data_IF_118126894239
#
_entry.id   IF_118126894239
#
_cell.length_a   1.000
_cell.length_b   1.000
_cell.length_c   1.000
_cell.angle_alpha   90.00
_cell.angle_beta   90.00
_cell.angle_gamma   90.00
#
_symmetry.space_group_name_H-M   'P 1'
#
loop_
_entity.id
_entity.type
_entity.pdbx_description
1 polymer ?
#
# COMPACT_ATOMS: atom_id res chain seq x y z
N UNK A 1 -46.03 29.99 -41.77
CA UNK A 1 -45.77 30.00 -40.69
C UNK A 1 -45.79 29.09 -39.98
N UNK A 2 -44.92 28.23 -39.27
CA UNK A 2 -45.45 27.30 -37.90
C UNK A 2 -44.01 26.48 -37.12
N UNK A 3 -43.14 27.28 -37.22
CA UNK A 3 -41.11 26.46 -36.72
C UNK A 3 -40.68 27.71 -35.87
N UNK A 4 -41.08 28.10 -35.00
CA UNK A 4 -39.94 28.36 -34.16
C UNK A 4 -40.35 29.12 -32.77
N UNK A 5 -41.02 27.97 -31.53
CA UNK A 5 -41.15 28.15 -30.38
C UNK A 5 -40.60 27.13 -29.53
N UNK A 6 -39.44 26.29 -29.30
CA UNK A 6 -39.72 24.76 -28.95
C UNK A 6 -38.63 24.09 -29.44
N UNK A 7 -37.15 25.33 -28.88
CA UNK A 7 -36.08 25.34 -28.62
C UNK A 7 -35.16 25.82 -26.92
N UNK A 8 -35.94 27.11 -26.69
CA UNK A 8 -35.36 27.75 -25.48
C UNK A 8 -35.72 26.92 -24.19
N UNK A 9 -36.44 26.04 -24.18
CA UNK A 9 -36.65 25.33 -22.42
C UNK A 9 -35.96 24.29 -22.60
N UNK A 10 -34.76 23.55 -23.12
CA UNK A 10 -33.87 22.45 -22.69
C UNK A 10 -32.22 22.81 -22.42
N UNK A 11 -32.45 24.32 -22.70
CA UNK A 11 -31.03 24.54 -21.84
C UNK A 11 -31.12 24.76 -20.44
N UNK A 12 -31.54 25.45 -19.95
CA UNK A 12 -31.41 25.51 -18.55
C UNK A 12 -31.25 24.44 -17.54
N UNK A 13 -32.04 23.30 -17.89
CA UNK A 13 -31.90 21.88 -17.27
C UNK A 13 -30.59 21.26 -17.00
N UNK A 14 -29.88 21.98 -18.43
CA UNK A 14 -28.13 21.03 -17.82
C UNK A 14 -27.17 22.14 -17.55
N UNK A 15 -27.75 22.89 -16.69
CA UNK A 15 -26.54 23.93 -16.02
C UNK A 15 -26.38 23.95 -14.34
N UNK A 16 -27.54 23.10 -13.92
CA UNK A 16 -27.83 23.04 -12.34
C UNK A 16 -26.97 21.46 -12.05
N UNK A 17 -26.96 20.54 -13.13
CA UNK A 17 -26.09 19.18 -12.77
C UNK A 17 -24.79 19.01 -12.24
N UNK A 18 -23.87 20.59 -12.90
CA UNK A 18 -22.56 20.82 -12.72
C UNK A 18 -21.86 21.64 -11.60
N UNK A 19 -23.25 22.42 -10.99
CA UNK A 19 -22.19 22.60 -9.88
C UNK A 19 -22.99 22.10 -8.12
N UNK A 20 -23.69 21.10 -8.78
CA UNK A 20 -23.88 20.17 -7.14
C UNK A 20 -22.87 18.88 -7.35
N UNK A 21 -21.67 19.01 -8.30
CA UNK A 21 -20.79 18.24 -8.38
C UNK A 21 -19.54 18.38 -7.66
N UNK A 22 -18.92 19.70 -7.23
CA UNK A 22 -17.98 20.93 -7.15
C UNK A 22 -17.74 21.11 -5.99
N UNK A 23 -19.42 21.00 -5.04
CA UNK A 23 -19.19 20.98 -3.32
C UNK A 23 -18.39 19.75 -2.50
N UNK A 24 -17.62 18.90 -3.08
CA UNK A 24 -17.19 18.46 -2.21
C UNK A 24 -16.13 19.35 -1.05
N UNK A 25 -16.87 19.27 0.18
CA UNK A 25 -15.88 20.19 0.95
C UNK A 25 -14.20 19.46 0.97
N UNK A 26 -13.43 21.01 0.99
CA UNK A 26 -11.86 20.29 1.53
C UNK A 26 -11.64 19.87 2.50
N UNK A 27 -11.50 18.57 1.77
CA UNK A 27 -11.60 16.99 2.83
C UNK A 27 -10.49 18.12 3.75
N UNK A 28 -11.01 17.74 5.31
CA UNK A 28 -9.94 18.32 6.40
C UNK A 28 -8.55 17.40 6.69
N UNK A 29 -7.73 18.80 6.53
CA UNK A 29 -6.32 18.20 6.54
C UNK A 29 -6.43 16.84 7.41
N UNK A 30 -6.41 15.54 7.16
CA UNK A 30 -6.37 14.82 7.04
C UNK A 30 -5.19 14.82 9.01
N UNK A 31 -5.72 14.69 10.05
CA UNK A 31 -4.65 15.18 10.86
C UNK A 31 -4.27 13.31 10.80
N UNK A 32 -3.53 12.56 10.34
CA UNK A 32 -3.52 11.27 10.10
C UNK A 32 -3.08 10.70 10.95
N UNK A 33 -3.76 9.36 11.58
CA UNK A 33 -3.94 8.91 12.58
C UNK A 33 -5.09 8.66 14.00
N UNK A 34 -5.61 10.24 14.01
CA UNK A 34 -6.64 10.17 14.88
C UNK A 34 -8.03 9.48 14.94
N UNK A 35 -8.19 8.51 15.69
CA UNK A 35 -9.11 7.07 15.90
C UNK A 35 -8.24 5.88 16.11
N UNK A 36 -6.86 5.49 15.72
CA UNK A 36 -6.32 4.49 15.84
C UNK A 36 -6.45 3.57 16.83
N UNK A 37 -6.21 4.56 18.18
CA UNK A 37 -5.97 4.07 19.23
C UNK A 37 -4.69 4.87 20.26
N UNK A 38 -4.37 4.55 21.12
CA UNK A 38 -3.37 4.82 21.97
C UNK A 38 -1.67 4.88 21.48
N UNK A 39 -2.00 3.29 21.45
CA UNK A 39 -0.50 3.17 20.52
C UNK A 39 0.12 3.50 19.55
N UNK A 40 -0.87 3.50 18.64
CA UNK A 40 -0.35 4.36 17.64
C UNK A 40 -0.15 5.86 17.94
N UNK A 41 -0.98 6.59 18.48
CA UNK A 41 -0.16 7.85 19.12
C UNK A 41 1.30 7.76 19.30
N UNK A 42 1.23 6.79 20.48
CA UNK A 42 2.70 6.71 21.49
C UNK A 42 3.76 6.70 20.46
N UNK A 43 3.93 5.56 19.05
CA UNK A 43 4.69 5.08 17.97
C UNK A 43 4.64 6.19 16.90
N UNK A 44 3.90 7.16 16.85
CA UNK A 44 3.93 8.11 16.09
C UNK A 44 4.99 9.51 16.60
N UNK A 45 4.07 9.58 17.96
CA UNK A 45 5.69 10.51 18.90
C UNK A 45 7.03 9.93 18.75
N UNK A 46 6.94 8.65 19.15
CA UNK A 46 8.47 7.92 19.23
C UNK A 46 9.14 8.03 17.74
N UNK A 47 8.08 8.18 16.55
CA UNK A 47 8.56 8.18 15.19
C UNK A 47 9.29 9.64 14.78
N UNK A 48 8.40 10.65 15.62
CA UNK A 48 8.36 11.81 15.28
C UNK A 48 9.58 12.29 15.75
N UNK A 49 10.22 12.14 17.03
CA UNK A 49 11.00 12.82 17.84
C UNK A 49 12.44 11.61 17.55
N UNK A 50 12.33 10.60 17.04
CA UNK A 50 13.58 9.84 17.01
C UNK A 50 13.75 8.68 15.28
N UNK A 51 13.40 10.53 14.33
CA UNK A 51 12.99 9.85 12.49
C UNK A 51 14.12 8.48 12.21
N UNK A 52 15.05 8.53 12.69
CA UNK A 52 16.24 7.42 12.41
C UNK A 52 16.17 6.12 13.11
N UNK A 53 15.28 6.28 13.84
CA UNK A 53 14.42 5.12 14.73
C UNK A 53 13.86 3.76 13.37
N UNK A 54 14.91 3.00 12.68
CA UNK A 54 13.94 1.75 12.08
C UNK A 54 13.00 0.86 12.76
N UNK A 55 13.40 0.69 13.59
CA UNK A 55 12.54 -0.32 14.07
C UNK A 55 10.81 0.25 14.36
N UNK A 56 11.16 1.67 15.13
CA UNK A 56 10.00 2.29 15.53
C UNK A 56 9.15 2.34 14.42
N UNK A 57 9.62 3.19 13.27
CA UNK A 57 9.07 3.09 12.02
C UNK A 57 8.34 2.08 11.55
N UNK A 58 9.43 1.25 11.40
CA UNK A 58 8.58 -0.27 11.08
C UNK A 58 7.46 -0.74 11.86
N UNK A 59 7.42 -0.42 13.02
CA UNK A 59 6.08 -1.01 14.33
C UNK A 59 4.94 -0.22 13.69
N UNK A 60 5.62 1.51 13.53
CA UNK A 60 4.19 1.77 13.53
C UNK A 60 3.66 1.79 11.85
N UNK A 61 4.47 1.58 10.71
CA UNK A 61 3.79 0.83 9.62
C UNK A 61 2.56 -0.71 9.48
N UNK A 62 3.63 -1.56 10.22
CA UNK A 62 3.11 -2.60 10.39
C UNK A 62 1.37 -2.51 11.47
N UNK A 63 1.77 -1.30 12.08
CA UNK A 63 0.43 -0.95 12.74
C UNK A 63 -0.53 -0.35 12.13
N UNK A 64 -0.46 0.85 11.19
CA UNK A 64 -1.53 0.96 10.27
C UNK A 64 -1.94 0.47 9.51
N UNK A 65 -0.88 -1.11 8.69
CA UNK A 65 -1.17 -1.84 7.66
C UNK A 65 -2.43 -2.68 8.49
N UNK A 66 -2.21 -3.44 9.77
CA UNK A 66 -3.36 -3.99 10.87
C UNK A 66 -4.53 -3.34 10.82
N UNK A 67 -4.08 -1.70 10.97
CA UNK A 67 -5.79 -0.79 10.84
C UNK A 67 -6.55 -0.84 9.86
N UNK A 68 -6.08 -1.33 8.49
CA UNK A 68 -6.03 -1.54 6.81
C UNK A 68 -5.54 0.05 6.63
N UNK A 69 -4.79 0.49 6.69
CA UNK A 69 -4.96 1.97 6.50
C UNK A 69 -3.23 2.12 5.94
N UNK A 70 -3.42 1.27 4.87
CA UNK A 70 -1.63 1.26 3.94
C UNK A 70 -1.33 2.40 3.14
N UNK A 71 -2.44 3.46 2.78
CA UNK A 71 -1.57 4.74 2.48
C UNK A 71 -1.21 5.90 3.68
N UNK A 72 -1.63 5.50 4.75
CA UNK A 72 -0.96 6.39 5.84
C UNK A 72 0.06 5.55 6.26
N UNK A 73 0.24 3.90 6.25
CA UNK A 73 1.73 3.65 6.64
C UNK A 73 2.95 4.03 5.00
N UNK A 74 2.57 3.41 4.15
CA UNK A 74 3.07 3.84 2.79
C UNK A 74 3.69 5.55 2.70
N UNK A 75 3.08 6.53 3.24
CA UNK A 75 3.25 7.93 3.55
C UNK A 75 4.28 8.08 4.27
N UNK A 76 3.96 7.43 5.37
CA UNK A 76 4.89 7.17 6.80
C UNK A 76 6.67 6.89 6.45
N UNK A 77 6.38 5.65 5.55
CA UNK A 77 7.69 5.23 5.37
C UNK A 77 8.57 6.15 4.12
N UNK A 78 7.44 6.82 3.19
CA UNK A 78 8.13 7.44 2.52
C UNK A 78 8.66 8.84 2.63
N UNK A 79 8.11 9.40 3.94
CA UNK A 79 8.61 10.26 4.91
C UNK A 79 10.04 10.59 5.26
N UNK A 80 10.12 9.23 5.58
CA UNK A 80 11.28 8.44 6.25
C UNK A 80 12.96 9.17 5.72
N UNK A 81 14.03 9.63 6.32
CA UNK A 81 15.01 10.05 6.34
C UNK A 81 16.00 8.42 5.29
N UNK A 82 16.17 8.84 4.39
CA UNK A 82 16.63 8.38 3.03
C UNK A 82 17.91 7.04 3.55
N UNK A 83 18.47 7.24 4.62
CA UNK A 83 18.90 6.19 5.32
C UNK A 83 18.74 5.28 5.93
N UNK A 84 17.14 5.57 6.31
CA UNK A 84 16.07 4.84 6.48
C UNK A 84 15.58 4.23 5.71
N UNK A 85 15.18 4.70 4.80
CA UNK A 85 14.42 3.99 3.45
C UNK A 85 14.82 3.02 2.68
N UNK A 86 16.22 3.25 2.98
CA UNK A 86 16.85 2.23 2.17
C UNK A 86 17.28 1.00 2.67
N UNK A 87 16.94 1.07 4.52
CA UNK A 87 17.33 -0.48 5.64
C UNK A 87 16.07 -1.83 4.34
N UNK A 88 16.75 -3.00 4.33
CA UNK A 88 15.68 -3.68 3.91
C UNK A 88 14.54 -4.29 4.63
N UNK A 89 14.46 -3.79 6.07
CA UNK A 89 13.32 -4.10 7.01
C UNK A 89 12.23 -2.91 6.54
N UNK A 90 12.89 -1.57 6.37
CA UNK A 90 11.79 -0.45 6.07
C UNK A 90 11.21 -0.88 4.25
N UNK A 91 12.08 -1.61 3.32
CA UNK A 91 11.69 -1.57 2.44
C UNK A 91 10.85 -3.45 2.22
N UNK A 92 10.89 -3.75 2.82
CA UNK A 92 9.85 -4.88 3.24
C UNK A 92 8.20 -4.59 3.73
N UNK A 93 8.35 -3.59 4.66
CA UNK A 93 6.93 -2.92 5.29
C UNK A 93 6.16 -1.92 4.07
N UNK A 94 7.32 -1.44 3.36
CA UNK A 94 6.51 -0.65 2.10
C UNK A 94 6.38 -1.39 0.89
N UNK A 95 6.83 -2.74 0.92
CA UNK A 95 6.19 -3.78 -0.02
C UNK A 95 5.26 -4.33 0.15
N UNK A 96 4.47 -4.50 1.56
CA UNK A 96 3.64 -4.71 2.10
C UNK A 96 2.04 -3.68 1.95
N UNK A 97 3.10 -2.61 2.25
CA UNK A 97 2.27 -1.37 1.97
C UNK A 97 1.44 -1.08 0.75
N UNK A 98 2.37 -1.26 -0.38
CA UNK A 98 2.16 -1.20 -1.92
C UNK A 98 1.50 -2.19 -2.42
N UNK A 99 1.55 -3.47 -1.73
CA UNK A 99 0.31 -4.66 -1.94
C UNK A 99 -0.86 -4.34 -1.78
N UNK A 100 -1.08 -4.08 -0.72
CA UNK A 100 -2.72 -3.25 0.37
C UNK A 100 -2.94 -2.38 -0.60
N UNK A 101 -2.28 -1.58 -1.22
CA UNK A 101 -2.92 -0.68 -2.17
C UNK A 101 -2.77 -0.86 -3.67
N UNK A 102 -2.87 -2.31 -3.76
CA UNK A 102 -3.15 -2.78 -5.23
C UNK A 102 -1.76 -2.06 -6.39
N UNK A 103 -1.05 -1.96 -5.89
CA UNK A 103 0.38 -1.78 -6.45
C UNK A 103 1.21 -2.99 -6.75
N UNK A 104 0.60 -4.10 -7.35
CA UNK A 104 1.09 -5.44 -7.16
C UNK A 104 2.38 -5.48 -7.37
N UNK A 105 2.69 -5.33 -9.36
CA UNK A 105 4.23 -5.07 -10.00
C UNK A 105 4.93 -4.09 -9.38
N UNK A 106 4.69 -3.17 -8.67
CA UNK A 106 5.69 -2.08 -7.84
C UNK A 106 5.74 -2.46 -6.37
N UNK A 107 5.10 -3.49 -5.97
CA UNK A 107 5.07 -4.12 -4.68
C UNK A 107 6.63 -5.55 -5.02
N UNK A 108 6.04 -6.17 -6.08
CA UNK A 108 6.88 -7.38 -6.36
C UNK A 108 8.60 -7.03 -6.81
N UNK A 109 8.90 -5.73 -7.51
CA UNK A 109 10.23 -5.20 -7.85
C UNK A 109 10.32 -4.93 -6.48
N UNK A 110 9.76 -3.89 -5.29
CA UNK A 110 10.25 -3.76 -4.11
C UNK A 110 10.45 -4.66 -3.47
N UNK A 111 10.20 -6.13 -3.47
CA UNK A 111 10.33 -7.39 -2.95
C UNK A 111 11.75 -7.66 -3.05
N UNK A 112 11.83 -7.86 -4.54
CA UNK A 112 13.06 -7.85 -5.29
C UNK A 112 14.37 -7.79 -4.32
N UNK A 113 13.98 -6.38 -4.68
CA UNK A 113 15.42 -5.27 -4.01
C UNK A 113 15.77 -5.84 -2.66
N UNK A 114 14.35 -6.10 -1.78
CA UNK A 114 15.06 -6.73 -0.42
C UNK A 114 15.33 -7.78 -0.52
N UNK A 115 15.58 -8.69 -1.04
CA UNK A 115 16.38 -9.97 -1.33
C UNK A 115 17.68 -9.23 -1.64
N UNK A 116 17.64 -8.65 -2.85
CA UNK A 116 18.76 -8.42 -3.08
C UNK A 116 19.77 -7.90 -2.39
N UNK A 117 19.66 -6.82 -1.78
CA UNK A 117 19.78 -5.82 -0.33
C UNK A 117 20.38 -6.82 0.62
N UNK A 118 19.82 -8.10 1.00
CA UNK A 118 19.57 -8.72 2.28
C UNK A 118 21.01 -10.08 1.89
N UNK A 119 21.16 -10.35 0.32
CA UNK A 119 22.38 -11.03 0.03
C UNK A 119 23.19 -10.43 0.16
N UNK A 120 23.37 -9.12 0.27
CA UNK A 120 24.59 -8.62 0.33
C UNK A 120 25.15 -7.92 1.82
N UNK A 121 23.70 -7.37 2.91
CA UNK A 121 24.47 -7.25 4.28
C UNK A 121 24.12 -8.54 5.10
N UNK A 122 24.00 -9.29 4.87
CA UNK A 122 23.38 -10.28 5.82
C UNK A 122 22.13 -9.91 6.52
N UNK A 123 21.06 -10.23 6.26
CA UNK A 123 19.78 -9.75 7.01
C UNK A 123 19.33 -10.74 7.71
N UNK A 124 18.35 -10.67 8.93
CA UNK A 124 17.64 -12.06 9.44
C UNK A 124 17.06 -12.95 8.79
N UNK A 125 17.50 -14.28 9.27
CA UNK A 125 16.83 -15.62 8.97
C UNK A 125 15.05 -15.38 8.75
N UNK A 126 14.46 -14.64 9.31
CA UNK A 126 13.01 -14.18 9.83
C UNK A 126 12.67 -12.83 8.50
N UNK A 127 13.51 -11.63 8.84
CA UNK A 127 13.43 -11.10 7.09
C UNK A 127 13.66 -11.46 5.69
N UNK A 128 14.40 -12.79 5.89
CA UNK A 128 14.91 -13.33 4.43
C UNK A 128 13.77 -14.44 4.20
N UNK A 129 13.44 -14.90 5.49
CA UNK A 129 11.98 -15.85 4.97
C UNK A 129 11.31 -15.43 4.45
N UNK A 130 10.61 -13.82 5.41
CA UNK A 130 8.98 -13.44 5.11
C UNK A 130 9.56 -13.06 3.83
N UNK A 131 10.53 -12.33 2.98
CA UNK A 131 10.82 -11.72 2.06
C UNK A 131 10.84 -12.42 0.56
N UNK A 132 10.89 -13.86 0.98
CA UNK A 132 11.05 -14.81 -0.22
C UNK A 132 9.53 -15.32 -0.31
N UNK A 133 8.64 -15.47 0.86
CA UNK A 133 7.44 -16.49 0.33
C UNK A 133 6.60 -14.90 0.08
N UNK A 134 6.71 -13.31 0.42
CA UNK A 134 5.93 -12.73 -0.64
C UNK A 134 6.25 -12.21 -1.64
N UNK A 135 7.99 -12.11 -2.35
CA UNK A 135 8.29 -12.35 -3.96
C UNK A 135 7.60 -13.46 -4.68
N UNK A 136 6.97 -14.94 -3.99
CA UNK A 136 6.69 -16.04 -4.78
C UNK A 136 4.86 -15.49 -5.00
N UNK A 137 4.88 -14.94 -4.07
CA UNK A 137 3.20 -14.93 -4.09
C UNK A 137 2.83 -13.74 -4.67
N UNK A 138 3.70 -12.78 -4.82
CA UNK A 138 3.78 -11.29 -5.95
C UNK A 138 3.91 -11.71 -7.25
N UNK A 139 5.32 -12.17 -7.82
CA UNK A 139 5.37 -13.23 -8.79
C UNK A 139 4.05 -14.04 -9.32
N UNK A 140 3.50 -14.65 -8.53
CA UNK A 140 2.79 -15.27 -8.85
C UNK A 140 1.24 -14.31 -9.44
N UNK A 141 0.71 -13.60 -8.60
CA UNK A 141 -0.17 -12.53 -8.68
C UNK A 141 0.53 -11.73 -10.16
N UNK A 142 1.06 -10.93 -10.11
CA UNK A 142 1.77 -10.52 -11.50
C UNK A 142 1.39 -11.41 -13.10
N UNK A 143 1.86 -12.71 -12.63
CA UNK A 143 1.74 -13.78 -13.67
C UNK A 143 0.59 -13.88 -13.87
N UNK A 144 -0.34 -13.89 -13.34
CA UNK A 144 -2.22 -13.77 -13.48
C UNK A 144 -2.45 -12.66 -14.11
N UNK A 145 -1.74 -11.12 -13.73
CA UNK A 145 -2.55 -10.30 -14.58
C UNK A 145 -2.92 -9.45 -13.10
N UNK A 146 -3.24 -9.89 -11.72
CA UNK A 146 -3.72 -9.25 -10.51
C UNK A 146 -2.95 -8.40 -10.30
N UNK A 147 -3.42 -6.83 -10.60
CA UNK A 147 -2.69 -5.58 -10.30
C UNK A 147 -3.58 -5.73 -8.09
N UNK A 148 -4.40 -5.25 -8.39
CA UNK A 148 -5.52 -5.30 -6.92
C UNK A 148 -5.98 -6.36 -6.59
N UNK A 149 -5.38 -7.27 -5.07
CA UNK A 149 -6.08 -8.85 -5.19
C UNK A 149 -6.90 -8.77 -4.34
N UNK A 150 -7.77 -7.52 -4.50
CA UNK A 150 -9.17 -7.16 -4.01
C UNK A 150 -9.85 -7.03 -4.57
N UNK A 151 -9.84 -6.62 -5.60
CA UNK A 151 -10.93 -6.76 -7.14
C UNK A 151 -11.17 -8.25 -7.83
N UNK A 152 -9.60 -9.10 -7.91
CA UNK A 152 -9.90 -10.47 -8.27
C UNK A 152 -9.26 -11.47 -7.13
N UNK A 153 -10.66 -11.64 -6.03
CA UNK A 153 -10.19 -12.45 -5.22
C UNK A 153 -9.85 -14.06 -5.52
N UNK A 154 -10.73 -14.51 -6.73
CA UNK A 154 -10.24 -15.79 -7.04
C UNK A 154 -9.38 -15.94 -7.81
N UNK A 155 -8.36 -15.30 -8.32
CA UNK A 155 -7.19 -15.27 -8.71
C UNK A 155 -5.77 -14.83 -7.94
N UNK A 156 -6.24 -14.18 -7.08
CA UNK A 156 -5.25 -14.49 -5.56
C UNK A 156 -5.55 -15.47 -5.24
N UNK A 157 -6.60 -16.45 -4.77
CA UNK A 157 -6.56 -17.25 -3.91
C UNK A 157 -6.08 -18.40 -5.07
N UNK A 158 -6.35 -18.69 -6.78
CA UNK A 158 -5.20 -19.26 -7.06
C UNK A 158 -3.71 -18.95 -6.97
N UNK A 159 -3.44 -17.89 -7.21
CA UNK A 159 -1.77 -17.47 -7.44
C UNK A 159 -1.32 -17.76 -5.75
N UNK A 160 -2.38 -17.54 -4.46
CA UNK A 160 -1.85 -17.94 -3.20
C UNK A 160 -1.19 -19.44 -3.32
N UNK A 161 -1.79 -20.15 -3.83
CA UNK A 161 -2.42 -21.67 -3.77
C UNK A 161 -0.80 -22.37 -4.87
N UNK A 162 -1.17 -21.53 -5.98
CA UNK A 162 0.08 -22.32 -6.38
C UNK A 162 1.45 -21.74 -5.68
N UNK A 163 2.01 -20.24 -5.28
CA UNK A 163 2.85 -19.82 -4.37
C UNK A 163 3.03 -20.91 -3.32
N UNK A 164 2.45 -21.43 -2.88
CA UNK A 164 2.63 -22.12 -1.36
C UNK A 164 2.68 -23.78 -1.97
N UNK A 165 2.72 -24.31 -3.31
CA UNK A 165 3.42 -25.75 -4.11
C UNK A 165 4.55 -25.78 -3.83
N UNK A 166 5.74 -24.94 -4.15
CA UNK A 166 6.44 -24.77 -4.02
C UNK A 166 7.54 -24.44 -3.10
N UNK A 167 6.57 -24.59 -1.61
CA UNK A 167 7.48 -25.11 -0.18
C UNK A 167 7.95 -26.40 -0.38
N UNK A 168 8.85 -26.69 -0.88
CA UNK A 168 9.56 -27.75 -0.29
C UNK A 168 10.41 -27.51 0.91
N UNK A 169 10.51 -28.08 1.89
CA UNK A 169 11.53 -28.21 2.62
C UNK A 169 12.66 -28.48 2.20
N UNK A 170 13.86 -27.41 2.07
CA UNK A 170 15.33 -27.96 1.95
C UNK A 170 15.85 -28.00 3.66
N UNK A 171 15.79 -28.89 4.13
CA UNK A 171 16.48 -29.71 4.99
C UNK A 171 17.68 -29.65 4.47
N UNK A 172 18.69 -28.64 4.97
CA UNK A 172 20.07 -29.01 5.03
C UNK A 172 20.58 -28.56 6.12
#
# INVERSE_FOLDING_TARGET
MHHVRWTALTLVGLGGLWVAVSSSPPAAPALIGRGLGPEVAELEATVSAHPQDAAALARLADTYLDHSAPGVAYAALERAPRSVRELPAIADARARALLQLGFTEAALDTQRRVLDACSEVQCSAVLTGRAQRRERLLSELVKHGVEDPKQDPQLTELAYRISMREVSLDLR
#
